data_IF_530111458117
#
_entry.id   IF_530111458117
#
_cell.length_a   1.000
_cell.length_b   1.000
_cell.length_c   1.000
_cell.angle_alpha   90.00
_cell.angle_beta   90.00
_cell.angle_gamma   90.00
#
_symmetry.space_group_name_H-M   'P 1'
#
loop_
_entity.id
_entity.type
_entity.pdbx_description
1 polymer ?
#
# COMPACT_ATOMS: atom_id res chain seq x y z
N UNK A 1 11.29 51.02 39.03
CA UNK A 1 10.42 50.23 38.12
C UNK A 1 10.95 49.74 36.79
N UNK A 2 11.48 48.34 36.92
CA UNK A 2 12.24 47.61 36.49
C UNK A 2 11.61 46.91 35.11
N UNK A 3 11.45 47.31 33.86
CA UNK A 3 10.54 46.70 33.17
C UNK A 3 11.40 45.38 32.78
N UNK A 4 10.68 44.00 32.79
CA UNK A 4 11.27 43.07 32.09
C UNK A 4 10.93 42.91 31.02
N UNK A 5 11.54 42.80 30.02
CA UNK A 5 11.44 42.10 28.96
C UNK A 5 11.29 40.75 28.49
N UNK A 6 10.13 40.73 28.20
CA UNK A 6 9.43 39.15 28.05
C UNK A 6 10.11 39.02 26.73
N UNK A 7 11.07 37.87 26.60
CA UNK A 7 11.49 37.60 25.51
C UNK A 7 10.88 36.14 24.88
N UNK A 8 9.61 36.30 23.95
CA UNK A 8 9.10 35.75 23.03
C UNK A 8 9.92 34.82 22.65
N UNK A 9 10.31 33.38 22.42
CA UNK A 9 10.85 32.34 21.58
C UNK A 9 9.98 31.91 20.76
N UNK A 10 9.50 32.42 19.30
CA UNK A 10 9.43 31.77 18.27
C UNK A 10 10.37 30.32 17.71
N UNK A 11 9.55 29.16 18.23
CA UNK A 11 9.99 28.06 17.94
C UNK A 11 9.70 27.92 16.93
N UNK A 12 9.60 28.47 15.67
CA UNK A 12 9.38 27.51 14.32
C UNK A 12 10.25 26.52 14.24
N UNK A 13 9.51 25.37 15.03
CA UNK A 13 9.93 24.18 14.17
C UNK A 13 10.03 24.13 12.97
N UNK A 14 11.04 24.22 12.20
CA UNK A 14 10.83 23.67 10.46
C UNK A 14 11.38 22.14 11.13
N UNK A 15 10.53 21.47 10.75
CA UNK A 15 10.07 19.99 10.59
C UNK A 15 11.03 19.47 9.49
N UNK A 16 12.53 19.44 9.44
CA UNK A 16 13.12 19.17 8.30
C UNK A 16 12.08 17.72 7.45
N UNK A 17 12.48 18.24 6.04
CA UNK A 17 11.32 17.38 4.94
C UNK A 17 12.75 15.79 4.73
N UNK A 18 11.77 14.82 4.79
CA UNK A 18 12.61 13.74 4.83
C UNK A 18 12.67 14.10 3.26
N UNK A 19 11.99 13.82 2.66
CA UNK A 19 12.59 13.62 1.12
C UNK A 19 12.00 14.99 0.50
N UNK A 20 12.74 15.00 -0.99
CA UNK A 20 12.11 16.39 -1.96
C UNK A 20 11.64 15.31 -2.90
N UNK A 21 10.81 16.31 -4.09
CA UNK A 21 10.70 15.87 -5.64
C UNK A 21 11.78 16.54 -6.36
N UNK A 22 12.51 15.95 -7.16
CA UNK A 22 13.97 16.11 -7.85
C UNK A 22 13.00 16.77 -9.30
N UNK A 23 13.81 17.32 -10.32
CA UNK A 23 13.55 17.57 -11.31
C UNK A 23 13.44 16.67 -12.72
N UNK A 24 13.86 15.20 -12.27
CA UNK A 24 13.75 14.12 -12.94
C UNK A 24 12.17 14.06 -12.97
N UNK A 25 11.72 14.12 -14.31
CA UNK A 25 10.22 13.33 -14.46
C UNK A 25 10.17 12.10 -15.52
N UNK A 26 8.99 11.72 -15.27
CA UNK A 26 8.47 10.58 -16.24
C UNK A 26 6.59 10.99 -16.74
N UNK A 27 6.55 10.82 -17.77
CA UNK A 27 4.71 10.79 -17.91
C UNK A 27 4.49 9.38 -18.04
N UNK A 28 3.35 9.18 -17.06
CA UNK A 28 2.70 8.26 -16.93
C UNK A 28 0.96 8.26 -16.53
N UNK A 29 0.68 7.51 -17.52
CA UNK A 29 -1.48 7.91 -17.50
C UNK A 29 -1.52 9.50 -17.85
N UNK A 30 -0.91 10.38 -18.79
CA UNK A 30 -0.83 11.56 -18.98
C UNK A 30 -0.55 12.16 -17.50
N UNK A 31 0.02 11.54 -16.75
CA UNK A 31 0.80 12.80 -15.18
C UNK A 31 2.03 12.94 -15.65
N UNK A 32 2.48 13.67 -14.90
CA UNK A 32 3.48 13.97 -14.39
C UNK A 32 4.17 13.43 -13.38
N UNK A 33 5.24 12.34 -13.63
CA UNK A 33 5.43 12.19 -11.89
C UNK A 33 7.05 12.73 -11.73
N UNK A 34 7.54 12.68 -10.72
CA UNK A 34 8.82 12.88 -10.30
C UNK A 34 9.10 12.07 -9.55
N UNK A 35 10.46 11.79 -9.70
CA UNK A 35 11.73 11.50 -8.69
C UNK A 35 11.98 11.73 -7.52
N UNK A 36 11.64 10.99 -6.72
CA UNK A 36 11.58 11.27 -5.24
C UNK A 36 13.32 10.99 -4.39
N UNK A 37 13.92 11.59 -3.69
CA UNK A 37 15.35 11.93 -3.13
C UNK A 37 15.09 12.26 -1.58
N UNK A 38 16.01 11.40 -0.95
CA UNK A 38 15.52 11.31 0.46
C UNK A 38 16.84 12.40 0.89
N UNK A 39 16.27 13.29 2.13
CA UNK A 39 17.15 14.36 2.60
C UNK A 39 17.61 13.94 3.99
N UNK A 40 17.24 13.20 4.64
CA UNK A 40 17.72 12.37 5.91
C UNK A 40 18.11 10.71 5.74
N UNK A 41 18.78 10.27 6.60
CA UNK A 41 18.61 8.78 6.90
C UNK A 41 17.34 8.90 7.75
N UNK A 42 17.07 7.37 7.35
CA UNK A 42 15.65 6.39 7.89
C UNK A 42 15.54 5.14 7.35
N UNK A 43 14.75 4.44 8.33
CA UNK A 43 15.16 2.85 7.90
C UNK A 43 16.45 2.55 7.49
N UNK A 44 15.86 1.88 6.30
CA UNK A 44 16.81 1.12 5.36
C UNK A 44 17.44 2.44 4.21
N UNK A 45 17.13 3.37 4.34
CA UNK A 45 17.54 4.87 3.57
C UNK A 45 17.89 5.63 3.95
N UNK A 46 19.23 6.14 3.24
CA UNK A 46 20.27 7.21 3.29
C UNK A 46 20.05 8.75 2.34
N UNK A 47 20.35 9.56 3.21
CA UNK A 47 20.31 11.04 2.49
C UNK A 47 21.41 11.25 1.26
N UNK A 48 20.00 11.57 0.15
CA UNK A 48 20.64 11.63 -1.12
C UNK A 48 20.52 9.91 -2.24
N UNK A 49 19.60 9.51 -1.83
CA UNK A 49 19.28 8.52 -1.70
C UNK A 49 17.86 8.56 -2.94
N UNK A 50 17.82 8.07 -4.13
CA UNK A 50 16.89 8.08 -5.41
C UNK A 50 15.62 7.18 -4.86
N UNK A 51 14.41 7.58 -4.70
CA UNK A 51 13.88 6.73 -4.57
C UNK A 51 12.68 6.60 -6.17
N UNK A 52 11.64 6.19 -5.83
CA UNK A 52 10.50 6.07 -7.08
C UNK A 52 9.92 7.17 -7.48
N UNK A 53 8.34 6.96 -8.07
CA UNK A 53 7.90 8.16 -8.19
C UNK A 53 6.77 8.85 -8.12
N UNK A 54 6.64 9.55 -7.57
CA UNK A 54 5.31 10.34 -7.25
C UNK A 54 4.82 11.58 -8.27
N UNK A 55 3.31 11.52 -8.07
CA UNK A 55 2.79 12.73 -8.76
C UNK A 55 2.91 14.12 -7.79
N UNK A 56 2.98 14.39 -6.76
CA UNK A 56 3.07 15.37 -6.00
C UNK A 56 3.42 14.79 -4.26
N UNK A 57 3.55 15.75 -3.64
CA UNK A 57 4.32 15.50 -2.11
C UNK A 57 3.33 14.78 -1.20
N UNK A 58 1.43 15.20 -1.25
CA UNK A 58 0.57 14.07 -0.57
C UNK A 58 0.55 13.00 -1.25
N UNK A 59 1.64 12.53 -2.19
CA UNK A 59 1.28 10.84 -2.24
C UNK A 59 2.23 10.09 -1.40
N UNK A 60 3.12 10.79 -0.68
CA UNK A 60 3.91 10.45 0.06
C UNK A 60 4.13 11.01 1.82
N UNK A 61 3.90 10.24 2.66
CA UNK A 61 3.86 10.90 4.03
C UNK A 61 5.80 11.66 3.95
N UNK A 62 5.69 12.58 4.95
CA UNK A 62 6.76 12.97 5.32
C UNK A 62 7.54 13.22 6.49
N UNK A 63 6.45 12.05 7.42
CA UNK A 63 6.53 11.39 8.59
C UNK A 63 6.59 9.68 8.85
N UNK A 64 7.73 9.13 9.27
CA UNK A 64 8.10 7.87 9.70
C UNK A 64 8.19 7.23 8.16
N UNK A 65 8.46 6.13 8.34
CA UNK A 65 9.55 5.32 7.45
C UNK A 65 9.07 5.29 5.87
N UNK A 66 7.78 5.24 5.85
CA UNK A 66 6.97 5.22 4.32
C UNK A 66 7.74 5.69 2.94
N UNK A 67 8.00 4.56 2.04
CA UNK A 67 9.43 4.73 0.87
C UNK A 67 8.41 4.45 -0.26
N UNK A 68 8.73 5.16 -1.45
CA UNK A 68 8.78 4.35 -1.94
C UNK A 68 10.09 4.22 -3.48
N UNK A 69 10.69 2.81 -3.59
CA UNK A 69 11.76 2.63 -4.10
C UNK A 69 11.56 2.58 -5.96
N UNK A 70 12.87 2.70 -6.67
CA UNK A 70 13.09 1.80 -7.42
C UNK A 70 12.11 2.58 -8.97
N UNK A 71 11.58 1.73 -9.39
CA UNK A 71 10.42 1.77 -10.83
C UNK A 71 9.13 2.27 -10.15
N UNK A 72 9.02 2.14 -8.76
CA UNK A 72 7.18 1.90 -8.13
C UNK A 72 6.86 3.35 -8.57
N UNK A 73 5.37 3.48 -9.19
CA UNK A 73 4.90 4.96 -8.93
C UNK A 73 3.82 4.54 -8.34
N UNK A 74 3.64 5.95 -7.50
CA UNK A 74 2.48 6.68 -6.78
C UNK A 74 1.69 7.93 -7.35
N UNK A 75 0.28 7.62 -8.06
CA UNK A 75 -0.21 9.15 -8.49
C UNK A 75 -1.91 8.96 -8.21
N UNK A 76 -2.34 10.65 -8.63
CA UNK A 76 -3.65 10.52 -8.39
C UNK A 76 -3.77 11.00 -6.59
N UNK A 77 -4.37 10.65 -6.18
CA UNK A 77 -4.40 11.27 -4.87
C UNK A 77 -4.55 9.75 -3.63
N UNK A 78 -3.78 9.09 -4.35
CA UNK A 78 -2.93 7.64 -3.46
C UNK A 78 -1.83 8.22 -2.38
N UNK A 79 -2.52 7.60 -1.38
CA UNK A 79 -1.39 8.10 -0.50
C UNK A 79 -0.70 6.96 0.49
N UNK A 80 0.86 7.24 0.54
CA UNK A 80 1.49 5.47 1.16
C UNK A 80 1.62 6.60 2.69
N UNK A 81 1.79 5.95 3.62
CA UNK A 81 1.76 6.34 4.90
C UNK A 81 2.91 5.77 5.94
N UNK A 82 3.10 6.05 6.81
CA UNK A 82 3.71 5.19 8.20
C UNK A 82 4.83 4.40 7.72
N UNK A 83 4.84 3.04 7.43
CA UNK A 83 5.94 2.80 7.24
C UNK A 83 5.88 1.61 6.21
N UNK A 84 4.38 2.18 5.48
CA UNK A 84 4.35 1.28 4.48
C UNK A 84 6.00 1.47 3.16
N UNK A 85 6.03 0.39 2.55
CA UNK A 85 6.78 0.43 1.32
C UNK A 85 6.05 0.07 0.11
N UNK A 86 6.33 0.97 -0.94
CA UNK A 86 5.89 0.13 -2.31
C UNK A 86 7.27 -0.02 -3.17
N UNK A 87 7.80 -0.91 -4.04
CA UNK A 87 8.76 -0.94 -4.63
C UNK A 87 8.64 -1.79 -6.12
N UNK A 88 9.98 -2.03 -6.65
CA UNK A 88 9.64 -3.08 -7.72
C UNK A 88 8.87 -1.45 -9.05
N UNK A 89 8.15 -2.72 -9.61
CA UNK A 89 7.41 -1.67 -10.53
C UNK A 89 5.85 -1.49 -10.18
N UNK A 90 5.65 -1.53 -8.93
CA UNK A 90 4.33 -1.41 -8.59
C UNK A 90 3.33 -0.51 -8.84
N UNK A 91 2.60 -0.10 -8.91
CA UNK A 91 1.16 1.14 -9.29
C UNK A 91 0.70 1.15 -8.15
N UNK A 92 0.71 2.06 -7.54
CA UNK A 92 -0.80 2.79 -6.79
C UNK A 92 -1.43 4.01 -7.11
N UNK A 93 -2.80 3.99 -7.02
CA UNK A 93 -3.46 5.01 -7.78
C UNK A 93 -4.61 5.28 -7.24
N UNK A 94 -5.26 6.60 -8.13
CA UNK A 94 -6.79 6.54 -7.72
C UNK A 94 -6.32 7.05 -5.97
N UNK A 95 -7.46 7.19 -5.18
CA UNK A 95 -7.66 7.19 -4.12
C UNK A 95 -7.48 5.92 -2.89
N UNK A 96 -6.07 5.05 -3.30
CA UNK A 96 -5.66 4.09 -2.68
C UNK A 96 -4.96 4.97 -1.47
N UNK A 97 -4.82 3.76 -0.26
CA UNK A 97 -3.75 4.08 0.62
C UNK A 97 -3.13 3.17 1.04
N UNK A 98 -1.71 2.56 1.11
CA UNK A 98 -0.97 1.93 1.49
C UNK A 98 -0.46 2.48 2.98
N UNK A 99 -0.17 2.11 4.19
CA UNK A 99 -0.04 2.39 5.47
C UNK A 99 -0.16 0.94 6.17
N UNK A 100 0.07 1.48 7.81
CA UNK A 100 1.07 0.61 8.45
C UNK A 100 2.55 0.02 8.22
N UNK A 101 2.70 -1.19 8.29
CA UNK A 101 3.48 -2.10 7.74
C UNK A 101 3.77 -2.34 6.22
N UNK A 102 2.60 -2.48 5.61
CA UNK A 102 2.25 -3.01 4.02
C UNK A 102 3.29 -2.36 3.17
N UNK A 103 3.57 -3.74 2.68
CA UNK A 103 4.00 -3.96 0.99
C UNK A 103 3.68 -3.83 -0.20
N UNK A 104 4.17 -3.02 -1.18
CA UNK A 104 3.28 -3.48 -2.63
C UNK A 104 4.72 -3.66 -3.63
N UNK A 105 4.67 -4.84 -4.27
CA UNK A 105 5.26 -4.61 -4.80
C UNK A 105 5.48 -5.78 -6.23
N UNK A 106 6.50 -5.73 -6.56
CA UNK A 106 6.57 -6.40 -8.39
C UNK A 106 5.76 -5.93 -9.41
N UNK A 107 4.70 -6.09 -9.73
CA UNK A 107 3.91 -5.47 -11.22
C UNK A 107 2.48 -5.32 -10.15
N UNK A 108 2.29 -5.68 -8.96
CA UNK A 108 1.00 -5.36 -8.22
C UNK A 108 0.61 -4.01 -8.70
N UNK A 109 -0.48 -3.92 -8.74
CA UNK A 109 -1.72 -2.84 -8.80
C UNK A 109 -2.34 -2.69 -7.71
N UNK A 110 -2.26 -1.11 -7.23
CA UNK A 110 -3.16 -1.00 -6.08
C UNK A 110 -4.02 0.36 -6.71
N UNK A 111 -5.44 0.23 -6.71
CA UNK A 111 -5.89 1.53 -7.17
C UNK A 111 -7.67 1.88 -6.78
N UNK A 112 -8.59 2.44 -7.34
CA UNK A 112 -9.77 3.34 -7.03
C UNK A 112 -9.65 3.53 -4.79
N UNK A 113 -10.34 3.30 -4.41
CA UNK A 113 -10.64 3.62 -3.01
C UNK A 113 -9.76 2.55 -2.29
N UNK A 114 -8.96 1.61 -2.86
CA UNK A 114 -8.57 0.22 -2.14
C UNK A 114 -7.62 0.95 -1.12
N UNK A 115 -7.49 0.20 -0.08
CA UNK A 115 -7.00 0.12 1.15
C UNK A 115 -5.88 -1.16 1.65
N UNK A 116 -4.53 -0.97 1.89
CA UNK A 116 -3.87 -2.15 1.96
C UNK A 116 -3.03 -1.63 3.25
N UNK A 117 -3.15 -2.26 4.72
CA UNK A 117 -2.77 -1.95 5.94
C UNK A 117 -2.00 -3.15 6.83
N UNK A 118 -1.92 -2.66 7.77
CA UNK A 118 -1.14 -3.75 8.79
C UNK A 118 0.00 -4.03 8.35
N UNK A 119 0.67 -5.79 8.24
CA UNK A 119 1.35 -6.16 7.56
C UNK A 119 1.29 -7.12 6.38
N UNK A 120 0.31 -6.23 5.73
CA UNK A 120 -0.25 -6.96 4.19
C UNK A 120 1.03 -7.10 3.17
N UNK A 121 1.12 -7.48 2.56
CA UNK A 121 1.99 -8.00 0.99
C UNK A 121 0.88 -8.18 -0.05
N UNK A 122 1.10 -7.00 -1.12
CA UNK A 122 0.32 -7.66 -2.38
C UNK A 122 1.74 -7.23 -3.18
N UNK A 123 1.84 -8.50 -4.10
CA UNK A 123 2.86 -8.72 -4.57
C UNK A 123 2.42 -9.67 -6.27
N UNK A 124 3.65 -9.63 -7.07
CA UNK A 124 3.68 -10.39 -8.53
C UNK A 124 2.51 -9.58 -9.52
N UNK A 125 1.67 -9.74 -9.89
CA UNK A 125 0.67 -8.96 -10.93
C UNK A 125 -0.59 -8.81 -10.38
N UNK A 126 -0.48 -9.28 -9.07
CA UNK A 126 -1.81 -8.70 -8.07
C UNK A 126 -2.56 -7.42 -8.78
N UNK A 127 -4.17 -7.54 -8.40
CA UNK A 127 -4.95 -6.33 -8.74
C UNK A 127 -5.67 -6.36 -7.62
N UNK A 128 -5.52 -4.96 -6.90
CA UNK A 128 -6.37 -4.55 -6.04
C UNK A 128 -7.39 -3.23 -6.31
N UNK A 129 -8.81 -3.50 -6.11
CA UNK A 129 -9.59 -2.54 -6.37
C UNK A 129 -10.74 -2.25 -6.10
N UNK A 130 -11.31 -1.17 -6.41
CA UNK A 130 -12.60 -0.41 -5.89
C UNK A 130 -12.49 -0.07 -4.75
N UNK A 131 -13.47 -0.73 -3.35
CA UNK A 131 -13.15 -0.14 -1.85
C UNK A 131 -12.74 -1.18 -1.29
N UNK A 132 -11.96 -2.42 -2.19
CA UNK A 132 -12.03 -3.51 -1.10
C UNK A 132 -10.52 -3.00 0.12
N UNK A 133 -10.69 -3.55 1.17
CA UNK A 133 -9.59 -3.92 2.24
C UNK A 133 -8.87 -4.55 2.49
N UNK A 134 -7.53 -4.92 2.24
CA UNK A 134 -6.83 -6.49 2.60
C UNK A 134 -6.11 -5.69 3.93
N UNK A 135 -5.73 -6.25 4.86
CA UNK A 135 -5.44 -6.27 6.31
C UNK A 135 -4.43 -7.11 6.69
N UNK A 136 -3.96 -6.98 8.03
CA UNK A 136 -3.54 -7.94 8.97
C UNK A 136 -1.95 -8.27 8.10
N UNK A 137 -1.77 -10.05 8.16
CA UNK A 137 -0.93 -10.75 7.50
C UNK A 137 -0.67 -11.39 6.74
N UNK A 138 -2.24 -10.74 5.95
CA UNK A 138 -2.52 -11.03 4.17
C UNK A 138 -1.42 -10.91 3.46
N UNK A 139 -1.64 -12.38 2.24
CA UNK A 139 -0.48 -12.29 1.46
C UNK A 139 -1.26 -11.96 0.46
N UNK A 140 -1.23 -11.31 -0.75
CA UNK A 140 -2.08 -11.41 -2.02
C UNK A 140 -0.98 -11.14 -3.41
N UNK A 141 -0.98 -12.16 -3.78
CA UNK A 141 0.12 -12.48 -5.06
C UNK A 141 -0.87 -12.74 -6.54
N UNK A 142 0.82 -13.34 -7.65
CA UNK A 142 0.55 -13.85 -8.55
C UNK A 142 -0.39 -12.87 -9.55
N UNK A 143 -1.50 -13.55 -9.86
CA UNK A 143 -2.46 -12.67 -11.08
C UNK A 143 -3.48 -12.54 -9.80
N UNK A 144 -4.02 -12.83 -8.60
CA UNK A 144 -5.26 -12.87 -7.64
C UNK A 144 -5.76 -11.00 -8.17
N UNK A 145 -6.89 -11.68 -8.32
CA UNK A 145 -7.73 -10.61 -7.73
C UNK A 145 -8.61 -9.75 -6.67
N UNK A 146 -8.58 -8.49 -5.80
CA UNK A 146 -9.26 -8.32 -5.01
C UNK A 146 -9.75 -7.15 -5.26
N UNK A 147 -11.21 -7.08 -5.45
CA UNK A 147 -12.28 -5.87 -5.59
C UNK A 147 -13.31 -6.22 -5.32
N UNK A 148 -14.22 -4.69 -5.65
CA UNK A 148 -15.65 -4.67 -5.44
C UNK A 148 -15.45 -4.28 -3.70
N UNK A 149 -16.09 -5.01 -2.52
CA UNK A 149 -16.40 -4.27 -1.01
C UNK A 149 -15.60 -5.23 -0.83
N UNK A 150 -14.62 -6.38 -1.09
CA UNK A 150 -13.96 -7.04 -0.55
C UNK A 150 -12.70 -6.94 0.84
N UNK A 151 -13.37 -7.54 2.15
CA UNK A 151 -12.27 -7.41 3.32
C UNK A 151 -11.76 -8.33 3.41
N UNK A 152 -10.24 -8.38 2.96
CA UNK A 152 -9.19 -9.55 3.37
C UNK A 152 -8.55 -9.51 4.71
N UNK A 153 -8.48 -9.96 5.72
CA UNK A 153 -7.58 -9.94 6.87
C UNK A 153 -6.97 -11.26 6.98
N UNK A 154 -6.56 -11.09 8.86
CA UNK A 154 -6.06 -12.36 9.71
C UNK A 154 -4.28 -12.80 8.68
N UNK A 155 -4.84 -14.01 8.35
CA UNK A 155 -3.64 -14.88 7.81
C UNK A 155 -4.17 -15.62 6.22
N UNK A 156 -5.13 -14.55 5.43
CA UNK A 156 -5.61 -15.42 4.12
C UNK A 156 -4.42 -15.25 3.57
N UNK A 157 -4.50 -15.82 2.36
CA UNK A 157 -3.39 -16.13 1.07
C UNK A 157 -3.97 -15.91 0.46
N UNK A 158 -4.22 -15.21 -0.92
CA UNK A 158 -5.18 -15.04 -1.88
C UNK A 158 -4.22 -15.42 -3.41
N UNK A 159 -3.76 -16.30 -4.17
CA UNK A 159 -3.19 -16.15 -5.35
C UNK A 159 -3.25 -17.18 -6.76
N UNK A 160 -2.14 -17.17 -7.52
CA UNK A 160 -2.56 -18.11 -8.73
C UNK A 160 -3.48 -16.91 -9.47
N UNK A 161 -4.53 -17.30 -10.21
CA UNK A 161 -5.29 -16.46 -10.77
C UNK A 161 -7.07 -16.12 -10.15
N UNK A 162 -7.15 -16.45 -8.45
CA UNK A 162 -8.15 -16.40 -7.91
C UNK A 162 -8.83 -15.21 -7.91
N UNK A 163 -10.10 -14.92 -7.36
CA UNK A 163 -10.42 -13.52 -7.87
C UNK A 163 -11.32 -13.52 -6.06
N UNK A 164 -11.34 -12.86 -5.72
CA UNK A 164 -12.51 -12.37 -4.42
C UNK A 164 -12.73 -11.15 -4.86
N UNK A 165 -14.36 -11.27 -4.96
CA UNK A 165 -15.17 -10.21 -5.69
C UNK A 165 -16.28 -9.61 -4.98
N UNK A 166 -16.95 -8.53 -5.34
CA UNK A 166 -17.94 -7.89 -4.38
C UNK A 166 -18.12 -7.93 -2.95
N UNK A 167 -18.97 -7.92 -1.99
CA UNK A 167 -19.09 -7.56 -0.50
C UNK A 167 -18.77 -9.05 -0.03
N UNK A 168 -17.73 -9.36 0.46
CA UNK A 168 -17.05 -10.80 0.81
C UNK A 168 -16.36 -10.03 1.63
N UNK A 169 -16.48 -11.20 3.37
CA UNK A 169 -15.38 -10.86 4.00
C UNK A 169 -14.58 -12.29 4.79
N UNK A 170 -13.15 -11.82 4.79
CA UNK A 170 -12.41 -13.11 4.68
C UNK A 170 -11.84 -12.99 6.26
N UNK A 171 -11.85 -12.95 7.03
CA UNK A 171 -10.93 -12.75 8.31
C UNK A 171 -10.20 -14.01 9.22
N UNK A 172 -10.23 -15.10 8.18
CA UNK A 172 -9.76 -16.64 8.60
C UNK A 172 -8.08 -16.91 8.44
N UNK A 173 -7.76 -18.12 8.35
CA UNK A 173 -6.58 -18.91 7.74
C UNK A 173 -7.11 -19.60 6.45
N UNK A 174 -7.24 -18.60 5.67
CA UNK A 174 -7.67 -18.79 3.90
C UNK A 174 -6.49 -18.95 2.97
N UNK A 175 -6.76 -20.15 2.54
CA UNK A 175 -5.67 -20.36 1.15
C UNK A 175 -6.85 -20.32 -0.40
N UNK A 176 -6.76 -19.63 -0.81
CA UNK A 176 -7.48 -19.25 -1.83
C UNK A 176 -6.88 -19.41 -3.24
N UNK A 177 -6.90 -20.04 -4.11
CA UNK A 177 -6.18 -20.35 -5.19
C UNK A 177 -6.55 -20.92 -6.22
N UNK A 178 -5.52 -21.28 -7.52
CA UNK A 178 -6.39 -21.63 -8.49
C UNK A 178 -6.99 -20.63 -9.51
N UNK A 179 -8.37 -21.11 -9.83
CA UNK A 179 -9.17 -20.44 -11.07
C UNK A 179 -10.41 -19.90 -9.60
N UNK A 180 -10.03 -20.16 -8.54
CA UNK A 180 -11.17 -19.82 -7.81
C UNK A 180 -12.01 -18.67 -7.92
N UNK A 181 -13.31 -18.34 -7.53
CA UNK A 181 -13.82 -17.02 -7.43
C UNK A 181 -15.20 -17.04 -6.72
N UNK A 182 -14.72 -16.06 -5.70
CA UNK A 182 -15.37 -15.74 -4.38
C UNK A 182 -16.59 -14.61 -4.92
N UNK A 183 -17.67 -14.74 -5.04
CA UNK A 183 -18.41 -13.28 -5.02
C UNK A 183 -19.66 -13.05 -4.08
N UNK A 184 -19.79 -14.20 -3.09
CA UNK A 184 -20.68 -14.28 -2.06
C UNK A 184 -20.28 -14.54 -0.68
N UNK A 185 -21.16 -14.27 0.29
CA UNK A 185 -21.06 -14.96 1.79
C UNK A 185 -21.00 -16.36 1.91
N UNK A 186 -21.96 -17.43 0.54
CA UNK A 186 -22.31 -18.46 0.14
C UNK A 186 -20.78 -19.57 -0.48
N UNK A 187 -20.12 -18.53 -1.10
CA UNK A 187 -19.10 -19.11 -2.08
C UNK A 187 -17.74 -19.64 -0.80
N UNK A 188 -18.00 -18.27 0.40
CA UNK A 188 -17.15 -18.64 1.22
C UNK A 188 -17.36 -19.47 1.94
N UNK A 189 -18.35 -19.82 2.32
CA UNK A 189 -19.01 -20.51 3.68
C UNK A 189 -18.83 -22.30 2.92
N UNK A 190 -18.46 -22.54 1.41
CA UNK A 190 -18.21 -24.21 0.75
C UNK A 190 -16.41 -24.00 0.99
N UNK A 191 -15.87 -22.45 1.22
CA UNK A 191 -14.24 -22.66 1.11
C UNK A 191 -13.69 -23.31 2.74
N UNK A 192 -14.73 -22.87 3.66
CA UNK A 192 -14.56 -23.25 5.45
C UNK A 192 -14.76 -24.70 5.38
N UNK A 193 -15.64 -24.85 4.55
CA UNK A 193 -15.95 -26.78 4.53
C UNK A 193 -15.07 -27.57 3.56
N UNK A 194 -14.61 -26.94 2.99
CA UNK A 194 -13.36 -27.56 2.05
C UNK A 194 -12.57 -27.96 2.64
N UNK A 195 -11.33 -26.41 3.23
CA UNK A 195 -10.62 -26.80 4.46
C UNK A 195 -10.50 -27.58 5.32
N UNK A 196 -11.69 -27.41 5.76
CA UNK A 196 -11.98 -28.40 7.04
C UNK A 196 -11.65 -30.23 6.67
N UNK A 197 -12.31 -29.99 5.28
CA UNK A 197 -12.24 -31.52 5.55
C UNK A 197 -10.72 -32.02 5.07
N UNK A 198 -9.70 -31.59 4.51
CA UNK A 198 -8.57 -31.42 4.05
C UNK A 198 -7.99 -32.06 5.56
N UNK A 199 -8.18 -31.27 5.97
CA UNK A 199 -7.37 -31.78 7.57
C UNK A 199 -7.95 -32.68 8.35
N UNK A 200 -8.73 -33.69 7.61
CA UNK A 200 -8.96 -34.77 8.47
C UNK A 200 -8.66 -36.36 7.50
N UNK A 201 -7.30 -36.32 6.88
CA UNK A 201 -7.13 -37.29 6.28
C UNK A 201 -5.93 -37.38 6.79
#
# INVERSE_FOLDING_TARGET
>A
MKQQKTKVYNHLTTTSKKYKLTNETIVFCGRKLHRIQALIDFSDVKSGDLGGWIEKENNLSQIGDAWVYGNAKVYSNASILHNAKVYDNAKVGGNAKVYGEAKVYGEAKVYSNAWIFGIARVYGNANIYGIAKVGGYTKVYDNARVGGKAMIGEFAEIHENAKVLSNVAIYVVADIRGDSEIRSREDNDKLDREVFTSYKR
#
